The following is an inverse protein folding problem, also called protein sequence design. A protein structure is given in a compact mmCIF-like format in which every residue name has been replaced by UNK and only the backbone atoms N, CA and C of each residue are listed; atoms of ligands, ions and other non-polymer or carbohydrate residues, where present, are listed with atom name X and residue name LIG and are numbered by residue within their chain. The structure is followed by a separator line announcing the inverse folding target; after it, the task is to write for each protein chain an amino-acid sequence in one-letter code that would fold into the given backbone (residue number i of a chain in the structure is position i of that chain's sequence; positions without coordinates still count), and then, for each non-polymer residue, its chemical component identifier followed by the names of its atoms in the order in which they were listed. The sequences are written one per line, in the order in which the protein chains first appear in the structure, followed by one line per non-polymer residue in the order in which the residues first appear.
data_IF_700691156085
#
_entry.id   IF_700691156085
#
_cell.length_a   1.000
_cell.length_b   1.000
_cell.length_c   1.000
_cell.angle_alpha   90.00
_cell.angle_beta   90.00
_cell.angle_gamma   90.00
#
_symmetry.space_group_name_H-M   'P 1'
#
loop_
_entity.id
_entity.type
_entity.pdbx_description
1 polymer ?
#
# COMPACT_ATOMS: atom_id res chain seq x y z
N UNK A 1 29.61 -13.03 -1.24
CA UNK A 1 28.46 -12.92 -0.90
C UNK A 1 28.34 -11.55 -0.56
N UNK A 2 28.02 -10.43 -1.81
CA UNK A 2 27.26 -9.26 -2.01
C UNK A 2 26.41 -9.26 -1.64
N UNK A 3 25.41 -9.11 -0.38
CA UNK A 3 24.59 -8.69 -0.06
C UNK A 3 23.61 -7.26 -0.36
N UNK A 4 22.93 -7.23 -1.04
CA UNK A 4 22.50 -5.71 -2.09
C UNK A 4 20.88 -6.41 -1.18
N UNK A 5 20.71 -5.94 -0.08
CA UNK A 5 19.71 -5.60 0.41
C UNK A 5 19.21 -4.21 0.03
N UNK A 6 18.18 -4.35 -1.05
CA UNK A 6 17.64 -3.28 -1.63
C UNK A 6 16.38 -2.50 -1.04
N UNK A 7 17.11 -1.54 -0.13
CA UNK A 7 16.74 -0.85 0.48
C UNK A 7 15.53 0.28 0.52
N UNK A 8 14.45 0.10 -0.40
CA UNK A 8 13.33 0.93 -0.75
C UNK A 8 13.06 1.84 0.22
N UNK A 9 13.50 3.06 0.77
CA UNK A 9 13.30 4.18 1.74
C UNK A 9 12.51 5.31 1.05
N UNK A 10 11.09 4.83 1.57
CA UNK A 10 9.99 5.88 1.66
C UNK A 10 9.72 6.65 2.65
N UNK A 11 10.22 7.78 2.54
CA UNK A 11 9.89 8.85 3.52
C UNK A 11 8.04 9.14 4.15
N UNK A 12 7.65 9.19 4.98
CA UNK A 12 6.42 9.07 5.38
C UNK A 12 6.25 10.55 6.06
N UNK A 13 6.09 11.53 5.23
CA UNK A 13 5.30 13.11 5.79
C UNK A 13 4.08 12.93 6.44
N UNK A 14 3.55 13.36 7.93
CA UNK A 14 4.50 14.24 8.69
C UNK A 14 5.22 13.05 9.64
N UNK A 15 5.25 11.40 9.57
CA UNK A 15 5.36 11.07 10.80
C UNK A 15 7.30 10.46 10.73
N UNK A 16 7.58 11.10 9.80
CA UNK A 16 8.72 10.63 9.59
C UNK A 16 9.24 9.03 9.90
N UNK A 17 8.98 8.19 9.00
CA UNK A 17 9.42 7.11 9.07
C UNK A 17 9.89 6.21 7.58
N UNK A 18 10.83 5.51 7.69
CA UNK A 18 11.14 4.86 6.50
C UNK A 18 10.16 3.32 6.48
N UNK A 19 10.34 2.84 5.52
CA UNK A 19 9.70 1.63 5.07
C UNK A 19 11.32 0.66 4.72
N UNK A 20 11.19 -0.56 4.72
CA UNK A 20 12.13 -1.22 4.73
C UNK A 20 12.08 -2.57 4.21
N UNK A 21 12.01 -3.24 3.27
CA UNK A 21 11.78 -4.39 2.97
C UNK A 21 12.74 -5.23 3.10
N UNK A 22 12.90 -6.34 3.36
CA UNK A 22 14.30 -7.30 3.44
C UNK A 22 13.85 -8.52 2.60
N UNK A 23 14.28 -8.51 1.91
CA UNK A 23 14.40 -10.09 0.71
C UNK A 23 15.61 -10.83 1.07
N UNK A 24 15.12 -12.02 1.72
CA UNK A 24 15.93 -13.18 2.12
C UNK A 24 15.80 -13.89 1.07
N UNK A 25 16.94 -14.56 0.21
CA UNK A 25 16.56 -15.62 -0.73
C UNK A 25 16.01 -17.05 0.32
N UNK A 26 15.41 -17.66 -0.14
CA UNK A 26 14.48 -18.51 -0.45
C UNK A 26 13.53 -18.32 1.53
N UNK A 27 13.23 -17.24 1.86
CA UNK A 27 12.72 -17.08 2.88
C UNK A 27 11.23 -15.79 2.76
N UNK A 28 10.40 -16.06 3.35
CA UNK A 28 9.32 -15.28 3.05
C UNK A 28 9.66 -13.74 3.57
N UNK A 29 9.24 -12.99 2.62
CA UNK A 29 9.53 -11.47 2.64
C UNK A 29 9.00 -10.93 3.69
N UNK A 30 9.76 -10.67 5.23
CA UNK A 30 9.47 -9.75 6.10
C UNK A 30 9.78 -8.23 5.72
N UNK A 31 8.50 -7.07 6.06
CA UNK A 31 8.42 -6.04 5.51
C UNK A 31 8.08 -5.48 7.03
N UNK A 32 9.24 -4.00 7.38
CA UNK A 32 9.34 -3.31 8.28
C UNK A 32 9.75 -1.87 8.26
N UNK A 33 9.01 -1.84 9.22
CA UNK A 33 9.36 -0.05 9.27
C UNK A 33 9.91 0.58 10.40
N UNK A 34 10.82 1.31 10.00
CA UNK A 34 11.38 2.12 11.25
C UNK A 34 10.66 3.58 11.57
N UNK A 35 10.45 4.00 13.21
CA UNK A 35 10.24 5.43 13.33
C UNK A 35 11.44 5.64 13.64
N UNK A 36 11.38 7.35 12.78
CA UNK A 36 12.93 7.73 13.21
C UNK A 36 13.31 8.85 14.45
N UNK A 37 11.97 9.48 15.05
CA UNK A 37 11.75 9.85 16.36
C UNK A 37 12.20 8.89 17.48
N UNK A 38 11.64 7.43 17.81
CA UNK A 38 11.28 6.58 18.48
C UNK A 38 12.65 5.62 17.86
N UNK A 39 13.29 5.58 17.15
CA UNK A 39 14.51 4.34 16.78
C UNK A 39 13.86 3.18 16.84
N UNK A 40 12.21 2.65 17.13
CA UNK A 40 11.72 1.68 16.99
C UNK A 40 11.50 0.71 15.78
N UNK A 41 11.68 -0.33 15.11
CA UNK A 41 11.24 -1.30 14.57
C UNK A 41 9.93 -1.50 14.33
N UNK A 42 9.15 -1.67 14.02
CA UNK A 42 7.82 -2.34 13.63
C UNK A 42 7.39 -3.31 12.11
N UNK A 43 7.34 -4.62 12.32
CA UNK A 43 6.94 -5.34 12.04
C UNK A 43 5.79 -5.38 11.10
N UNK A 44 5.52 -5.33 9.91
CA UNK A 44 4.34 -4.74 8.64
C UNK A 44 3.99 -6.62 8.70
N UNK A 45 2.81 -6.76 8.92
CA UNK A 45 1.53 -8.21 8.98
C UNK A 45 1.00 -7.94 7.34
N UNK A 46 2.06 -8.02 6.71
CA UNK A 46 2.23 -7.70 4.79
C UNK A 46 3.19 -9.28 4.54
N UNK A 47 2.55 -9.79 3.77
CA UNK A 47 3.38 -10.96 2.65
C UNK A 47 3.27 -10.77 1.22
N UNK A 48 4.46 -10.35 0.48
CA UNK A 48 4.24 -10.26 -0.94
C UNK A 48 3.81 -11.52 -1.38
N UNK A 49 2.81 -11.50 -2.67
CA UNK A 49 2.51 -12.64 -3.13
C UNK A 49 3.23 -13.94 -3.91
N UNK A 50 4.48 -13.27 -4.12
CA UNK A 50 5.88 -13.66 -4.52
C UNK A 50 6.92 -12.79 -4.10
N UNK A 51 8.24 -13.68 -3.75
CA UNK A 51 9.39 -13.17 -3.59
C UNK A 51 9.46 -12.08 -4.86
N UNK A 52 10.05 -10.99 -4.90
CA UNK A 52 10.34 -9.78 -5.97
C UNK A 52 11.29 -8.96 -5.40
N UNK A 53 12.49 -8.54 -5.88
CA UNK A 53 13.57 -8.12 -5.71
C UNK A 53 13.72 -6.81 -7.14
N UNK A 54 13.99 -6.10 -6.73
CA UNK A 54 14.00 -4.65 -7.38
C UNK A 54 12.24 -4.13 -7.94
N UNK A 55 11.69 -4.31 -6.76
CA UNK A 55 10.65 -3.64 -6.61
C UNK A 55 10.52 -1.68 -6.37
N UNK A 56 9.50 -1.40 -7.34
CA UNK A 56 8.74 0.37 -6.61
C UNK A 56 8.02 0.00 -5.61
N UNK A 57 7.72 0.85 -4.61
CA UNK A 57 6.77 1.24 -4.13
C UNK A 57 6.59 2.99 -3.54
N UNK A 58 5.67 3.13 -3.48
CA UNK A 58 4.57 4.46 -3.32
C UNK A 58 3.90 4.47 -2.11
N UNK A 59 3.88 5.65 -1.53
CA UNK A 59 2.72 5.83 -0.16
C UNK A 59 1.79 7.18 -0.40
N UNK A 60 0.34 6.55 -0.41
CA UNK A 60 -0.82 7.65 -0.46
C UNK A 60 -0.96 8.57 0.20
N UNK A 61 -1.39 9.53 0.34
CA UNK A 61 -1.13 10.78 1.70
C UNK A 61 -2.37 10.31 2.81
N UNK A 62 -3.17 9.01 2.75
CA UNK A 62 -3.63 8.18 3.47
C UNK A 62 -2.91 7.23 4.40
N UNK A 63 -1.58 7.19 4.16
CA UNK A 63 -0.60 6.16 4.73
C UNK A 63 -0.54 5.30 4.15
N UNK A 64 -0.91 4.43 3.09
CA UNK A 64 -1.43 3.21 2.28
C UNK A 64 -0.27 3.42 1.18
N UNK A 65 0.82 2.48 1.67
CA UNK A 65 1.61 2.10 0.27
C UNK A 65 1.43 1.08 -0.25
N UNK A 66 1.60 0.88 -1.67
CA UNK A 66 1.48 0.31 -2.86
C UNK A 66 3.06 -0.41 -3.48
N UNK A 67 3.13 -1.55 -3.47
CA UNK A 67 4.06 -2.28 -4.36
C UNK A 67 3.93 -2.96 -4.67
N UNK A 68 4.69 -2.37 -6.28
CA UNK A 68 4.84 -3.17 -7.61
C UNK A 68 5.57 -3.47 -8.36
N UNK A 69 5.30 -4.50 -9.31
CA UNK A 69 6.85 -4.93 -10.20
C UNK A 69 8.04 -5.37 -9.24
N UNK A 70 9.03 -5.67 -9.60
CA UNK A 70 10.26 -6.54 -9.28
C UNK A 70 10.44 -7.58 -10.18
N UNK A 71 11.77 -8.20 -10.16
CA UNK A 71 11.90 -9.23 -11.23
C UNK A 71 11.92 -10.16 -10.25
N UNK A 72 11.07 -11.30 -11.25
CA UNK A 72 10.95 -12.57 -10.76
C UNK A 72 10.23 -14.04 -12.10
N UNK A 73 10.84 -14.19 -13.41
CA UNK A 73 10.45 -14.60 -14.56
C UNK A 73 9.46 -13.89 -14.67
N UNK A 74 8.58 -13.87 -14.22
CA UNK A 74 6.80 -12.94 -14.90
C UNK A 74 6.43 -12.35 -13.80
N UNK A 75 5.67 -11.44 -14.05
CA UNK A 75 4.99 -9.85 -13.85
C UNK A 75 4.40 -9.68 -12.03
N UNK A 76 5.17 -10.28 -11.21
CA UNK A 76 4.88 -9.56 -9.61
C UNK A 76 3.75 -8.89 -9.49
N UNK A 77 2.74 -9.81 -8.32
CA UNK A 77 1.59 -9.37 -7.96
C UNK A 77 1.92 -7.91 -7.05
N UNK A 78 0.75 -7.28 -7.35
CA UNK A 78 0.26 -5.73 -6.02
C UNK A 78 0.01 -5.92 -4.76
N UNK A 79 1.29 -5.27 -3.82
CA UNK A 79 1.04 -5.66 -2.29
C UNK A 79 0.40 -4.06 -2.09
N UNK A 80 -0.66 -4.06 -1.12
CA UNK A 80 -0.95 -2.46 -0.46
C UNK A 80 -1.17 -2.50 1.19
N UNK A 81 -0.31 -2.29 1.80
CA UNK A 81 -0.30 -2.42 2.92
C UNK A 81 -0.17 -0.72 3.92
N UNK A 82 -1.30 -1.03 4.94
CA UNK A 82 -1.21 0.26 5.75
C UNK A 82 -0.03 0.78 6.65
N UNK A 83 0.60 1.81 6.46
CA UNK A 83 1.91 2.26 8.15
C UNK A 83 1.27 3.10 8.76
N UNK A 84 -0.09 3.50 8.84
CA UNK A 84 -0.55 4.17 10.02
C UNK A 84 -1.90 3.44 10.01
N UNK A 85 -2.69 3.42 11.13
CA UNK A 85 -4.51 3.31 11.53
C UNK A 85 -5.22 4.19 9.93
N UNK A 86 -5.77 3.37 9.24
CA UNK A 86 -6.71 4.51 8.51
C UNK A 86 -8.02 5.26 9.03
N UNK A 87 -8.33 5.93 8.21
CA UNK A 87 -9.45 6.94 8.55
C UNK A 87 -10.51 5.69 8.29
N UNK A 88 -11.78 6.20 9.40
CA UNK A 88 -13.01 5.41 9.04
C UNK A 88 -13.42 5.95 7.93
N UNK A 89 -13.67 7.12 7.22
CA UNK A 89 -13.52 7.18 5.45
C UNK A 89 -12.97 6.11 4.88
N UNK A 90 -11.84 5.86 4.69
CA UNK A 90 -10.89 5.16 4.03
C UNK A 90 -11.08 3.14 4.06
N UNK A 91 -11.49 3.08 5.39
CA UNK A 91 -11.96 1.72 5.71
C UNK A 91 -13.00 1.62 4.99
N UNK A 92 -14.72 2.50 5.18
CA UNK A 92 -15.53 2.30 4.51
C UNK A 92 -15.60 2.13 3.42
N UNK A 93 -14.73 3.28 2.35
CA UNK A 93 -14.88 3.12 1.22
C UNK A 93 -14.39 1.69 0.67
N UNK A 94 -13.57 1.46 1.42
CA UNK A 94 -12.47 -0.02 1.20
C UNK A 94 -13.55 -1.14 0.69
N UNK A 95 -14.47 -1.33 1.56
CA UNK A 95 -15.33 -2.23 2.35
C UNK A 95 -16.93 -2.23 1.40
N UNK A 96 -17.04 -0.58 0.88
CA UNK A 96 -17.92 -0.55 0.11
C UNK A 96 -17.79 -0.48 -1.52
N UNK A 97 -16.46 -0.21 -1.74
CA UNK A 97 -16.45 -0.97 -3.20
C UNK A 97 -16.17 -2.10 -3.67
N UNK A 98 -15.65 -3.07 -2.45
CA UNK A 98 -15.66 -4.38 -2.43
C UNK A 98 -17.15 -5.10 -1.82
N UNK A 99 -17.96 -4.44 -1.51
CA UNK A 99 -19.26 -4.95 -1.42
C UNK A 99 -20.20 -4.88 -2.69
N UNK A 100 -19.79 -3.51 -3.52
CA UNK A 100 -20.59 -2.93 -4.73
C UNK A 100 -19.77 -2.74 -5.86
N UNK A 101 -19.39 -4.00 -6.69
CA UNK A 101 -18.52 -3.52 -7.51
C UNK A 101 -19.01 -2.69 -8.71
N UNK A 102 -20.37 -2.82 -8.54
CA UNK A 102 -21.67 -1.88 -9.93
C UNK A 102 -20.88 -0.02 -9.86
N UNK A 103 -20.43 0.45 -8.47
CA UNK A 103 -20.60 1.77 -8.24
C UNK A 103 -19.40 2.48 -9.11
N UNK A 104 -18.78 1.49 -10.07
CA UNK A 104 -17.97 2.08 -10.86
C UNK A 104 -18.34 2.08 -12.42
N UNK A 105 -19.32 1.95 -12.30
CA UNK A 105 -20.14 1.35 -13.86
C UNK A 105 -21.16 2.88 -13.97
N UNK A 106 -21.76 3.06 -12.54
CA UNK A 106 -22.65 4.42 -12.59
C UNK A 106 -22.14 5.41 -13.12
N UNK A 107 -23.04 6.60 -13.77
CA UNK A 107 -22.99 7.55 -14.16
C UNK A 107 -22.65 8.28 -12.88
N UNK A 108 -22.00 9.85 -13.09
CA UNK A 108 -21.77 11.22 -11.88
C UNK A 108 -22.95 11.06 -11.04
N UNK A 109 -24.07 11.43 -12.11
CA UNK A 109 -25.18 12.08 -11.67
C UNK A 109 -25.97 10.81 -10.61
N UNK A 110 -26.11 9.68 -11.04
CA UNK A 110 -26.30 8.23 -10.45
C UNK A 110 -25.38 8.59 -9.04
N UNK A 111 -24.59 8.70 -8.86
CA UNK A 111 -23.69 8.35 -8.23
C UNK A 111 -23.46 9.72 -6.97
N UNK A 112 -24.27 10.70 -7.37
CA UNK A 112 -24.03 12.05 -6.56
C UNK A 112 -26.15 11.59 -5.63
N UNK A 113 -26.94 10.97 -6.78
CA UNK A 113 -28.41 10.63 -6.32
C UNK A 113 -28.20 9.48 -5.18
N UNK A 114 -27.24 8.78 -4.86
CA UNK A 114 -26.91 7.84 -3.51
C UNK A 114 -26.11 8.33 -2.62
N UNK A 115 -25.87 10.23 -2.58
CA UNK A 115 -25.47 10.50 -1.51
C UNK A 115 -23.99 10.73 -1.35
N UNK A 116 -23.79 9.93 -2.35
CA UNK A 116 -21.61 10.55 -2.55
C UNK A 116 -21.21 11.47 -2.97
N UNK A 117 -20.46 12.16 -2.24
CA UNK A 117 -19.58 13.74 -2.78
C UNK A 117 -18.74 13.58 -4.17
N UNK A 118 -18.81 14.76 -4.65
CA UNK A 118 -17.95 15.00 -5.85
C UNK A 118 -16.33 14.54 -5.43
N UNK A 119 -15.69 14.58 -4.17
CA UNK A 119 -14.46 14.33 -3.83
C UNK A 119 -14.80 12.54 -3.64
N UNK A 120 -15.16 11.67 -3.20
CA UNK A 120 -15.44 10.25 -3.91
C UNK A 120 -15.68 9.62 -4.78
N UNK A 121 -16.78 10.76 -5.63
CA UNK A 121 -16.56 10.30 -7.15
C UNK A 121 -15.34 9.95 -7.81
N UNK A 122 -14.50 11.17 -7.77
CA UNK A 122 -13.45 11.49 -8.79
C UNK A 122 -12.58 10.20 -7.80
N UNK A 123 -12.24 9.43 -6.84
CA UNK A 123 -11.66 8.44 -6.93
C UNK A 123 -11.64 7.18 -7.47
N UNK A 124 -12.97 6.83 -8.23
CA UNK A 124 -13.31 5.91 -9.27
C UNK A 124 -12.71 5.65 -10.30
N UNK A 125 -12.45 6.84 -10.40
CA UNK A 125 -11.59 7.25 -12.05
C UNK A 125 -9.91 6.39 -11.87
#
# INVERSE_FOLDING_TARGET
MDWESVFNLLFLPPQRCFYVGVTMEGLQVDHWKVNLQTFQWTKLLSVMPEPAYFHCAAVTPAGCMYVHGGVENRRTGSLSVWLVVPSLLEITWEKLLKAFRHLAQLSPQQLLGLGLTHTLIQRLK
#
